data_IF_625905577350
#
_entry.id   IF_625905577350
#
_cell.length_a   1.000
_cell.length_b   1.000
_cell.length_c   1.000
_cell.angle_alpha   90.00
_cell.angle_beta   90.00
_cell.angle_gamma   90.00
#
_symmetry.space_group_name_H-M   'P 1'
#
loop_
_entity.id
_entity.type
_entity.pdbx_description
1 polymer ?
#
# COMPACT_ATOMS: atom_id res chain seq x y z
N UNK A 1 -25.63 14.03 10.84
CA UNK A 1 -24.20 13.49 10.96
C UNK A 1 -23.42 14.64 10.41
N UNK A 2 -22.29 14.91 11.55
CA UNK A 2 -21.51 16.05 11.72
C UNK A 2 -20.17 15.89 10.88
N UNK A 3 -20.40 16.37 9.64
CA UNK A 3 -18.85 16.14 8.95
C UNK A 3 -17.60 16.53 9.49
N UNK A 4 -17.06 16.02 10.66
CA UNK A 4 -16.36 16.63 11.03
C UNK A 4 -14.80 16.22 10.59
N UNK A 5 -14.59 16.79 9.83
CA UNK A 5 -12.99 16.19 8.97
C UNK A 5 -11.90 15.73 10.28
N UNK A 6 -11.06 15.28 10.31
CA UNK A 6 -9.89 14.71 10.78
C UNK A 6 -9.04 15.92 10.51
N UNK A 7 -8.50 15.98 12.00
CA UNK A 7 -7.58 17.48 12.01
C UNK A 7 -6.17 16.79 11.57
N UNK A 8 -5.28 17.81 10.80
CA UNK A 8 -3.96 16.91 9.96
C UNK A 8 -2.87 17.03 10.76
N UNK A 9 -3.13 18.09 12.55
CA UNK A 9 -1.80 18.06 13.35
C UNK A 9 -2.11 17.17 14.09
N UNK A 10 -3.18 16.03 14.16
CA UNK A 10 -3.14 14.87 14.89
C UNK A 10 -2.72 13.71 14.02
N UNK A 11 -2.82 13.60 12.57
CA UNK A 11 -2.10 12.91 12.01
C UNK A 11 -0.90 12.62 11.74
N UNK A 12 -0.10 13.60 11.77
CA UNK A 12 1.25 13.57 12.18
C UNK A 12 2.02 13.04 13.36
N UNK A 13 1.22 12.56 13.91
CA UNK A 13 1.77 11.73 15.52
C UNK A 13 1.93 10.14 15.27
N UNK A 14 0.77 9.60 13.64
CA UNK A 14 0.46 8.84 13.57
C UNK A 14 1.37 8.01 12.50
N UNK A 15 1.87 6.95 12.41
CA UNK A 15 2.78 6.07 11.03
C UNK A 15 1.60 5.25 9.98
N UNK A 16 2.09 5.85 8.79
CA UNK A 16 2.85 6.15 7.97
C UNK A 16 2.50 7.93 7.81
N UNK A 17 1.96 8.52 8.77
CA UNK A 17 1.26 9.97 7.99
C UNK A 17 1.74 10.69 8.65
N UNK A 18 3.46 10.30 9.39
CA UNK A 18 4.44 11.42 9.58
C UNK A 18 5.07 11.47 8.54
N UNK A 19 5.20 10.27 7.49
CA UNK A 19 6.27 10.32 6.77
C UNK A 19 5.58 10.81 5.74
N UNK A 20 4.61 11.61 5.15
CA UNK A 20 3.64 11.48 3.76
C UNK A 20 4.39 13.59 3.49
N UNK A 21 3.95 13.41 2.28
CA UNK A 21 3.86 14.94 2.05
C UNK A 21 2.35 15.81 2.45
N UNK A 22 2.73 17.00 2.83
CA UNK A 22 1.35 18.05 2.61
C UNK A 22 -0.02 17.86 2.13
N UNK A 23 0.71 17.80 0.64
CA UNK A 23 -0.18 17.61 -0.20
C UNK A 23 -1.05 16.00 -0.41
N UNK A 24 -0.31 14.99 0.28
CA UNK A 24 -1.05 13.46 -0.08
C UNK A 24 -1.76 13.71 1.72
N UNK A 25 -1.28 14.35 2.67
CA UNK A 25 -1.62 13.99 3.73
C UNK A 25 -3.16 14.89 3.80
N UNK A 26 -3.25 15.76 2.83
CA UNK A 26 -4.76 16.60 2.54
C UNK A 26 -5.83 15.75 1.80
N UNK A 27 -4.90 14.96 1.06
CA UNK A 27 -5.75 14.09 0.15
C UNK A 27 -6.39 12.86 1.03
N UNK A 28 -5.56 12.16 1.93
CA UNK A 28 -6.16 11.36 2.54
C UNK A 28 -6.69 11.87 3.98
N UNK A 29 -6.85 13.20 4.50
CA UNK A 29 -7.57 14.00 5.42
C UNK A 29 -9.05 13.60 4.72
N UNK A 30 -9.35 13.85 3.89
CA UNK A 30 -10.79 13.99 3.26
C UNK A 30 -11.60 12.20 3.04
N UNK A 31 -10.56 11.23 3.33
CA UNK A 31 -11.43 10.12 3.42
C UNK A 31 -11.20 9.53 4.76
N UNK A 32 -10.51 9.77 5.85
CA UNK A 32 -10.64 9.31 7.24
C UNK A 32 -12.11 9.87 7.78
N UNK A 33 -12.83 9.12 8.06
CA UNK A 33 -14.25 8.46 9.18
C UNK A 33 -13.34 8.81 10.63
N UNK A 34 -14.05 10.26 10.98
CA UNK A 34 -13.86 10.07 12.10
C UNK A 34 -15.15 9.57 13.07
N UNK A 35 -14.79 8.91 13.99
CA UNK A 35 -16.08 7.94 14.78
C UNK A 35 -15.99 8.39 16.30
N UNK A 36 -16.51 8.49 16.80
CA UNK A 36 -17.30 8.72 18.33
C UNK A 36 -18.12 7.84 18.37
N UNK A 37 -17.70 7.53 19.73
CA UNK A 37 -17.87 6.23 20.41
C UNK A 37 -18.32 6.58 22.01
N UNK A 38 -19.68 6.39 22.50
CA UNK A 38 -19.86 6.58 23.63
C UNK A 38 -19.24 5.28 24.51
N UNK A 39 -18.84 5.14 26.10
CA UNK A 39 -18.38 4.41 27.01
C UNK A 39 -19.28 3.03 26.92
N UNK A 40 -18.07 1.81 26.94
CA UNK A 40 -18.89 0.58 27.18
C UNK A 40 -19.45 -0.08 26.06
N UNK A 41 -19.32 0.53 24.63
CA UNK A 41 -19.44 -0.06 23.43
C UNK A 41 -18.33 -0.44 22.84
N UNK A 42 -18.63 -1.66 22.04
CA UNK A 42 -17.96 -2.71 21.23
C UNK A 42 -17.43 -1.89 19.81
N UNK A 43 -16.16 -1.66 19.71
CA UNK A 43 -15.43 -0.62 18.60
C UNK A 43 -15.42 -2.31 17.27
N UNK A 44 -14.79 -3.12 17.48
CA UNK A 44 -14.50 -4.35 17.24
C UNK A 44 -14.48 -5.74 17.74
N UNK A 45 -14.48 -6.66 17.30
CA UNK A 45 -14.53 -7.98 17.66
C UNK A 45 -13.51 -8.81 16.93
N UNK A 46 -12.77 -9.63 18.24
CA UNK A 46 -11.89 -10.90 17.09
C UNK A 46 -12.62 -11.84 16.33
N UNK A 47 -11.94 -11.92 15.10
CA UNK A 47 -12.27 -13.09 13.65
C UNK A 47 -13.20 -12.31 13.18
N UNK A 48 -13.47 -11.07 13.06
CA UNK A 48 -14.35 -10.41 12.45
C UNK A 48 -13.67 -9.66 11.36
N UNK A 49 -13.88 -9.75 10.07
CA UNK A 49 -12.97 -8.58 8.71
C UNK A 49 -13.62 -7.79 9.26
N UNK A 50 -12.67 -7.07 8.99
CA UNK A 50 -12.88 -5.28 9.11
C UNK A 50 -11.85 -4.77 7.40
N UNK A 51 -12.30 -3.70 6.83
CA UNK A 51 -11.43 -2.97 5.72
C UNK A 51 -11.32 -2.03 6.21
N UNK A 52 -10.77 -1.41 7.67
CA UNK A 52 -10.85 -0.47 8.47
C UNK A 52 -9.42 -0.60 9.65
N UNK A 53 -8.66 0.60 9.44
CA UNK A 53 -7.41 0.69 10.18
C UNK A 53 -8.15 2.30 11.29
N UNK A 54 -8.00 1.59 12.77
CA UNK A 54 -8.14 2.47 13.43
C UNK A 54 -7.08 3.35 14.16
N UNK A 55 -6.97 4.44 14.44
CA UNK A 55 -6.09 5.41 14.97
C UNK A 55 -6.97 6.05 16.68
N UNK A 56 -6.39 5.94 17.73
CA UNK A 56 -7.27 6.36 18.88
C UNK A 56 -6.45 7.87 18.89
N UNK A 57 -7.41 8.81 19.30
CA UNK A 57 -7.50 10.23 19.04
C UNK A 57 -7.38 10.82 20.13
N UNK A 58 -8.26 10.44 20.96
CA UNK A 58 -8.76 10.70 22.60
C UNK A 58 -10.03 9.63 22.91
N UNK A 59 -9.89 9.53 24.23
CA UNK A 59 -9.98 8.40 25.11
C UNK A 59 -9.32 7.08 25.39
N UNK A 60 -9.89 5.98 25.80
CA UNK A 60 -9.65 4.97 25.76
C UNK A 60 -10.08 3.36 25.62
N UNK A 61 -9.65 2.43 25.46
CA UNK A 61 -9.77 1.16 25.25
C UNK A 61 -9.58 0.11 26.13
N UNK A 62 -10.60 -0.93 26.26
CA UNK A 62 -9.98 -2.01 26.77
C UNK A 62 -9.99 -3.59 26.00
N UNK A 63 -8.77 -3.30 25.64
CA UNK A 63 -8.63 -4.65 24.59
C UNK A 63 -7.98 -5.72 25.20
N UNK A 64 -8.73 -6.78 24.32
CA UNK A 64 -9.05 -8.18 24.84
C UNK A 64 -8.00 -9.28 23.84
N UNK A 65 -7.03 -9.70 23.91
CA UNK A 65 -6.79 -10.71 23.14
C UNK A 65 -7.14 -12.28 23.17
N UNK A 66 -6.31 -13.04 22.42
CA UNK A 66 -6.90 -14.49 22.77
C UNK A 66 -6.10 -15.74 23.61
N UNK A 67 -5.76 -14.60 24.77
CA UNK A 67 -5.47 -15.41 26.33
C UNK A 67 -6.41 -14.98 27.07
N UNK A 68 -7.47 -14.09 26.80
CA UNK A 68 -8.66 -13.40 27.56
C UNK A 68 -7.44 -12.03 28.51
N UNK A 69 -6.24 -11.90 28.32
CA UNK A 69 -5.94 -10.82 28.60
C UNK A 69 -6.25 -9.49 28.25
N UNK A 70 -6.77 -8.89 29.60
CA UNK A 70 -7.15 -7.51 29.38
C UNK A 70 -6.26 -6.33 29.32
N UNK A 71 -5.59 -5.76 28.04
CA UNK A 71 -4.88 -4.53 28.03
C UNK A 71 -5.46 -3.21 28.29
N UNK A 72 -5.39 -2.06 29.03
CA UNK A 72 -6.21 -0.42 29.11
C UNK A 72 -5.14 0.06 28.26
N UNK A 73 -6.03 0.75 26.93
CA UNK A 73 -5.21 1.49 26.12
C UNK A 73 -5.96 3.14 25.93
N UNK A 74 -4.67 3.50 26.13
CA UNK A 74 -5.26 5.38 25.88
C UNK A 74 -4.52 5.71 25.07
N UNK A 75 -5.06 7.12 24.56
CA UNK A 75 -4.83 8.10 23.97
C UNK A 75 -3.41 8.64 23.69
N UNK A 76 -2.78 8.55 25.18
CA UNK A 76 -1.53 9.22 25.62
C UNK A 76 -0.65 8.37 25.94
N UNK A 77 -1.01 6.77 25.41
CA UNK A 77 0.35 5.79 25.68
C UNK A 77 1.48 6.21 24.20
N UNK A 78 2.82 5.58 24.87
CA UNK A 78 3.32 5.95 24.23
C UNK A 78 4.20 5.11 23.03
N UNK A 79 2.79 3.77 22.89
CA UNK A 79 2.62 3.40 22.05
C UNK A 79 1.16 3.32 20.71
N UNK A 80 0.82 4.81 21.15
CA UNK A 80 0.05 5.02 20.26
C UNK A 80 0.15 6.09 19.18
N UNK A 81 1.34 5.07 18.18
CA UNK A 81 1.70 6.19 16.95
C UNK A 81 1.27 4.89 15.76
N UNK A 82 0.92 4.04 16.53
CA UNK A 82 -0.05 2.49 14.94
C UNK A 82 -1.45 2.72 15.25
N UNK A 83 -1.55 2.07 14.25
CA UNK A 83 -3.69 1.59 14.21
C UNK A 83 -3.47 0.25 15.34
N UNK A 84 -4.73 0.29 15.91
CA UNK A 84 -4.86 -0.56 16.87
C UNK A 84 -4.82 -1.67 16.61
N UNK A 85 -5.59 -2.23 15.64
CA UNK A 85 -5.21 -3.52 15.32
C UNK A 85 -5.24 -3.78 13.58
N UNK A 86 -3.89 -3.40 13.25
CA UNK A 86 -4.31 -3.81 11.54
C UNK A 86 -3.65 -5.17 10.93
N UNK A 87 -4.94 -5.87 10.95
CA UNK A 87 -4.85 -6.64 10.37
C UNK A 87 -6.51 -6.98 9.64
N UNK A 88 -6.38 -7.91 8.50
CA UNK A 88 -7.39 -8.60 7.87
C UNK A 88 -8.97 -8.91 8.75
N UNK A 89 -8.21 -9.72 9.88
CA UNK A 89 -9.16 -10.21 10.04
C UNK A 89 -8.75 -9.17 12.30
N UNK A 90 -9.78 -9.28 12.92
CA UNK A 90 -9.30 -8.57 14.03
C UNK A 90 -8.50 -9.79 15.00
N UNK A 91 -7.90 -9.62 15.83
CA UNK A 91 -7.11 -10.67 16.45
C UNK A 91 -7.39 -10.15 17.99
N UNK A 92 -7.79 -8.80 18.27
CA UNK A 92 -8.57 -8.61 19.68
C UNK A 92 -9.52 -7.97 19.58
N UNK A 93 -10.66 -8.36 20.64
CA UNK A 93 -11.56 -7.45 21.01
C UNK A 93 -11.20 -5.85 21.37
N UNK A 94 -12.49 -4.81 21.13
CA UNK A 94 -11.68 -3.26 21.40
C UNK A 94 -12.88 -3.36 21.87
N UNK A 95 -13.16 -2.48 23.05
CA UNK A 95 -14.10 -1.83 23.92
C UNK A 95 -14.01 -0.16 24.21
N UNK A 96 -14.53 0.47 24.42
CA UNK A 96 -14.30 1.57 24.47
C UNK A 96 -14.67 2.00 26.35
N UNK A 97 -13.59 2.31 26.79
CA UNK A 97 -13.79 2.55 28.25
C UNK A 97 -14.17 3.63 28.57
N UNK A 98 -13.94 4.93 28.00
CA UNK A 98 -14.71 6.51 28.23
C UNK A 98 -15.19 6.86 26.85
N UNK A 99 -15.63 7.94 26.71
CA UNK A 99 -16.22 8.55 25.52
C UNK A 99 -14.86 8.79 24.93
N UNK A 100 -14.87 7.88 23.85
CA UNK A 100 -13.79 7.72 22.89
C UNK A 100 -14.01 8.64 21.20
N UNK A 101 -12.63 8.95 20.78
CA UNK A 101 -12.79 9.41 19.30
C UNK A 101 -11.74 8.93 18.66
N UNK A 102 -11.71 8.28 17.43
CA UNK A 102 -10.93 7.64 16.65
C UNK A 102 -11.17 8.13 15.06
N UNK A 103 -10.18 7.97 14.28
CA UNK A 103 -10.11 7.89 13.30
C UNK A 103 -10.24 6.70 12.48
N UNK A 104 -10.81 6.33 11.64
CA UNK A 104 -10.89 5.27 10.92
C UNK A 104 -10.69 5.27 9.21
N UNK A 105 -9.43 4.67 8.61
CA UNK A 105 -9.20 4.59 7.32
C UNK A 105 -9.04 3.41 6.48
N UNK A 106 -9.26 3.24 5.16
CA UNK A 106 -9.42 1.88 4.30
C UNK A 106 -8.15 1.69 4.88
N UNK A 107 -8.18 0.20 5.10
CA UNK A 107 -6.92 -0.71 5.59
C UNK A 107 -5.72 -0.82 3.99
N UNK A 108 -6.57 -0.48 3.14
CA UNK A 108 -5.61 -1.23 1.91
C UNK A 108 -4.95 0.19 1.54
N UNK A 109 -6.15 1.06 1.33
CA UNK A 109 -5.43 2.32 0.81
C UNK A 109 -3.97 2.98 1.98
N UNK A 110 -4.33 2.52 3.52
CA UNK A 110 -2.79 2.61 4.56
C UNK A 110 -1.77 1.34 4.20
N UNK A 111 -2.38 0.28 4.06
CA UNK A 111 -0.97 -0.94 3.59
C UNK A 111 -0.26 -0.17 2.68
N UNK A 112 -0.91 0.09 1.53
CA UNK A 112 -0.73 0.92 0.20
C UNK A 112 0.44 2.14 0.68
N UNK A 113 -0.92 2.89 1.11
CA UNK A 113 0.69 3.94 1.62
C UNK A 113 1.66 3.99 2.31
N UNK A 114 1.75 2.74 3.36
CA UNK A 114 3.29 2.59 4.26
C UNK A 114 3.73 1.74 2.88
N UNK A 115 3.72 0.58 2.47
CA UNK A 115 4.27 0.20 0.90
C UNK A 115 4.98 1.11 -0.42
N UNK A 116 4.42 1.93 0.04
CA UNK A 116 5.05 3.33 -0.49
C UNK A 116 6.18 3.97 -0.27
N UNK A 117 6.17 4.18 0.87
CA UNK A 117 6.98 5.07 1.57
C UNK A 117 7.58 4.40 2.07
N UNK A 118 8.06 2.87 2.31
CA UNK A 118 9.49 2.29 2.24
C UNK A 118 10.14 2.25 1.28
N UNK A 119 9.10 1.82 -0.02
CA UNK A 119 9.74 1.35 -1.34
C UNK A 119 10.25 2.61 -1.95
N UNK A 120 9.93 4.33 -1.73
CA UNK A 120 10.06 5.25 -2.33
C UNK A 120 11.53 5.95 -1.24
N UNK A 121 11.51 5.20 -0.21
CA UNK A 121 12.82 5.81 0.61
C UNK A 121 13.88 4.90 0.41
N UNK A 122 14.20 3.97 0.05
CA UNK A 122 14.60 3.24 -0.61
C UNK A 122 15.45 3.41 -2.47
N UNK A 123 14.40 4.31 -3.10
CA UNK A 123 14.84 5.13 -4.24
C UNK A 123 15.49 6.42 -3.76
N UNK A 124 15.01 7.28 -3.05
CA UNK A 124 15.53 8.44 -3.02
C UNK A 124 16.59 8.62 -2.08
N UNK A 125 17.88 9.23 -2.67
CA UNK A 125 18.76 9.92 -1.45
C UNK A 125 18.08 10.94 -1.12
N UNK A 126 18.85 10.66 0.42
CA UNK A 126 18.27 12.20 1.13
C UNK A 126 18.06 13.30 0.87
N UNK A 127 18.97 13.93 -0.67
CA UNK A 127 19.37 14.96 -0.97
C UNK A 127 18.25 15.24 -2.07
N UNK A 128 17.28 14.42 -2.09
CA UNK A 128 16.19 14.47 -3.63
C UNK A 128 14.93 15.43 -3.35
N UNK A 129 14.51 15.60 -4.00
CA UNK A 129 13.84 16.90 -3.69
C UNK A 129 12.33 16.85 -4.14
N UNK A 130 11.34 17.54 -3.05
CA UNK A 130 10.21 17.31 -2.84
C UNK A 130 9.34 17.44 -3.86
N UNK A 131 9.34 17.83 -5.28
CA UNK A 131 8.82 17.62 -6.46
C UNK A 131 9.29 15.91 -6.69
N UNK A 132 10.09 15.34 -6.66
CA UNK A 132 10.04 13.74 -6.71
C UNK A 132 9.01 12.98 -6.06
N UNK A 133 9.06 12.91 -4.93
CA UNK A 133 7.78 12.22 -4.23
C UNK A 133 6.42 12.50 -4.87
N UNK A 134 6.33 13.85 -5.00
CA UNK A 134 4.87 14.16 -5.26
C UNK A 134 4.14 13.87 -6.27
N UNK A 135 5.49 13.59 -7.57
CA UNK A 135 4.69 12.67 -8.60
C UNK A 135 4.62 11.36 -8.73
N UNK A 136 5.45 10.71 -7.89
CA UNK A 136 5.10 9.13 -7.36
C UNK A 136 3.37 8.98 -6.50
N UNK A 137 3.81 9.84 -5.37
CA UNK A 137 2.65 9.59 -4.63
C UNK A 137 1.17 9.83 -5.71
N UNK A 138 1.16 10.77 -6.85
CA UNK A 138 0.11 10.60 -7.01
C UNK A 138 -0.02 10.00 -8.18
N UNK A 139 0.71 9.18 -9.23
CA UNK A 139 0.82 8.09 -9.86
C UNK A 139 0.11 7.40 -9.20
N UNK A 140 0.37 7.26 -7.95
CA UNK A 140 0.20 5.92 -6.91
C UNK A 140 -1.56 6.18 -6.33
N UNK A 141 -1.86 7.45 -6.00
CA UNK A 141 -3.05 7.60 -5.87
C UNK A 141 -4.35 6.98 -6.88
N UNK A 142 -3.70 6.94 -8.20
CA UNK A 142 -4.85 6.88 -9.54
C UNK A 142 -5.10 4.89 -9.11
N UNK A 143 -6.58 5.22 -9.39
CA UNK A 143 -7.56 3.78 -9.21
C UNK A 143 -6.67 3.04 -10.40
N UNK A 144 -5.83 3.64 -11.18
CA UNK A 144 -4.45 2.25 -12.34
C UNK A 144 -4.11 1.99 -12.10
N UNK A 145 -2.67 2.74 -10.52
CA UNK A 145 -2.35 1.75 -10.39
C UNK A 145 -2.30 1.43 -9.09
N UNK A 146 -3.41 1.49 -8.42
CA UNK A 146 -3.76 0.75 -7.13
C UNK A 146 -3.61 -1.24 -7.39
N UNK A 147 -3.85 -1.77 -8.87
CA UNK A 147 -4.17 -2.68 -9.07
C UNK A 147 -2.75 -3.36 -9.27
N UNK A 148 -1.86 -2.34 -9.55
CA UNK A 148 -0.02 -2.76 -10.06
C UNK A 148 0.46 -3.82 -8.24
N UNK A 149 0.80 -4.44 -9.02
CA UNK A 149 1.43 -5.51 -7.73
C UNK A 149 2.47 -4.93 -7.01
N UNK A 150 2.32 -4.30 -5.53
CA UNK A 150 3.55 -4.07 -4.70
C UNK A 150 4.29 -4.02 -5.36
N UNK A 151 4.78 -5.50 -5.32
CA UNK A 151 6.14 -6.06 -5.79
C UNK A 151 6.81 -5.57 -7.24
N UNK A 152 5.88 -4.85 -8.20
CA UNK A 152 6.08 -4.13 -9.49
C UNK A 152 6.29 -2.97 -9.50
N UNK A 153 6.20 -1.73 -8.37
CA UNK A 153 6.54 -0.45 -8.11
C UNK A 153 7.69 -0.39 -8.24
N UNK A 154 8.50 -0.80 -7.60
CA UNK A 154 9.69 -0.15 -7.77
C UNK A 154 10.43 -0.89 -8.95
N UNK A 155 10.20 -1.69 -10.09
CA UNK A 155 10.42 -1.81 -11.77
C UNK A 155 9.57 -0.79 -12.40
N UNK A 156 8.27 -0.09 -11.63
CA UNK A 156 7.67 0.51 -12.81
C UNK A 156 8.38 2.07 -12.49
N UNK A 157 8.96 2.48 -11.54
CA UNK A 157 9.40 3.76 -11.48
C UNK A 157 10.96 3.98 -11.47
N UNK A 158 11.65 2.65 -12.06
CA UNK A 158 13.15 2.69 -12.43
C UNK A 158 12.73 3.27 -14.16
N UNK A 159 11.46 2.40 -14.61
CA UNK A 159 11.31 1.91 -16.02
C UNK A 159 10.74 3.39 -16.86
N UNK A 160 10.40 4.63 -15.80
CA UNK A 160 9.92 5.38 -16.36
C UNK A 160 11.36 6.70 -16.50
N UNK A 161 10.99 7.17 -17.36
CA UNK A 161 11.79 8.34 -17.93
C UNK A 161 11.87 9.87 -18.29
N UNK A 162 12.28 10.62 -17.79
CA UNK A 162 12.37 11.81 -17.71
C UNK A 162 12.50 12.66 -19.77
N UNK A 163 11.38 13.47 -19.64
CA UNK A 163 11.03 14.26 -21.02
C UNK A 163 10.76 15.96 -20.63
N UNK A 164 11.96 16.60 -20.77
CA UNK A 164 11.66 17.79 -20.85
C UNK A 164 10.71 18.37 -21.53
N UNK A 165 9.70 19.42 -21.78
CA UNK A 165 8.73 19.76 -22.69
C UNK A 165 8.67 21.11 -22.35
N UNK A 166 8.34 21.94 -23.27
CA UNK A 166 8.27 23.58 -23.23
C UNK A 166 6.73 23.94 -23.26
N UNK A 167 6.12 25.29 -23.44
CA UNK A 167 5.00 25.97 -23.18
C UNK A 167 4.66 25.88 -24.82
N UNK A 168 3.51 25.56 -24.88
CA UNK A 168 2.36 25.23 -26.47
C UNK A 168 3.03 23.57 -26.99
N UNK A 169 4.21 23.19 -26.32
CA UNK A 169 4.14 21.47 -26.74
C UNK A 169 3.11 20.56 -26.81
N UNK A 170 3.29 19.91 -28.21
CA UNK A 170 2.12 18.89 -27.85
C UNK A 170 2.82 17.77 -27.49
N UNK A 171 1.78 16.58 -27.02
CA UNK A 171 2.38 15.62 -25.86
C UNK A 171 2.02 14.53 -26.72
N UNK A 172 0.94 14.54 -26.94
CA UNK A 172 -0.04 13.62 -27.61
C UNK A 172 -1.22 14.22 -28.59
N UNK A 173 -1.48 13.87 -30.12
CA UNK A 173 -2.22 14.33 -31.26
C UNK A 173 -3.23 13.39 -30.77
N UNK A 174 -4.79 13.78 -30.75
CA UNK A 174 -6.00 12.90 -30.91
C UNK A 174 -5.92 11.84 -32.64
N UNK A 175 -6.30 10.64 -32.06
CA UNK A 175 -6.43 9.41 -33.38
C UNK A 175 -4.98 9.15 -33.58
N UNK A 176 -4.31 9.79 -32.78
CA UNK A 176 -2.70 9.06 -33.24
C UNK A 176 -2.57 7.93 -32.04
N UNK A 177 -1.57 6.64 -33.03
CA UNK A 177 -1.57 5.47 -31.77
C UNK A 177 -0.82 6.00 -30.57
N UNK A 178 -0.92 5.57 -29.79
CA UNK A 178 -0.61 5.74 -28.33
C UNK A 178 0.31 4.21 -27.70
N UNK A 179 1.82 4.68 -27.47
CA UNK A 179 2.75 3.69 -26.74
C UNK A 179 3.04 4.36 -25.80
N UNK A 180 3.21 5.13 -25.36
CA UNK A 180 3.37 5.64 -23.75
C UNK A 180 2.76 6.11 -23.20
N UNK A 181 2.54 6.18 -21.79
CA UNK A 181 1.85 6.87 -20.76
C UNK A 181 2.62 7.54 -20.26
N UNK A 182 1.98 8.74 -19.46
CA UNK A 182 2.74 10.02 -19.26
C UNK A 182 2.48 10.45 -17.61
N UNK A 183 3.32 10.91 -16.83
CA UNK A 183 2.73 11.84 -15.53
C UNK A 183 3.31 13.00 -15.64
N UNK A 184 3.15 14.02 -15.41
CA UNK A 184 3.09 15.61 -15.33
C UNK A 184 3.88 15.70 -13.64
N UNK A 185 5.61 15.39 -13.70
CA UNK A 185 6.42 15.91 -12.97
C UNK A 185 5.39 17.04 -12.72
N UNK A 186 6.40 18.21 -13.12
CA UNK A 186 6.20 19.47 -13.27
C UNK A 186 5.53 20.23 -14.58
N UNK A 187 4.95 21.27 -14.24
CA UNK A 187 4.12 22.28 -15.65
C UNK A 187 2.75 21.81 -15.36
N UNK A 188 1.77 22.19 -16.47
CA UNK A 188 0.41 22.38 -16.87
C UNK A 188 -0.03 21.67 -17.87
N UNK A 189 -0.59 20.45 -18.08
CA UNK A 189 -1.15 20.76 -19.67
C UNK A 189 -2.71 21.13 -19.70
N UNK A 190 -3.37 20.89 -21.22
CA UNK A 190 -4.74 21.37 -21.34
C UNK A 190 -5.01 20.16 -22.17
N UNK A 191 -6.29 19.04 -21.98
CA UNK A 191 -6.90 18.44 -22.91
C UNK A 191 -7.78 18.44 -23.61
N UNK A 192 -7.92 18.51 -24.66
CA UNK A 192 -8.52 19.07 -26.00
C UNK A 192 -9.16 17.92 -26.91
N UNK A 193 -10.74 17.80 -27.25
CA UNK A 193 -10.87 17.14 -28.85
C UNK A 193 -11.57 17.83 -29.36
N UNK A 194 -11.04 17.02 -30.80
CA UNK A 194 -11.70 18.14 -31.86
C UNK A 194 -13.10 17.33 -32.28
N UNK A 195 -14.38 18.21 -32.00
CA UNK A 195 -15.90 17.86 -33.06
C UNK A 195 -15.91 18.38 -33.81
N UNK A 196 -15.93 18.15 -35.29
CA UNK A 196 -16.17 18.90 -36.21
C UNK A 196 -15.61 20.09 -36.51
N UNK A 197 -15.89 21.06 -36.61
CA UNK A 197 -14.67 22.54 -36.78
C UNK A 197 -14.18 23.01 -34.97
N UNK A 198 -14.98 22.45 -34.20
CA UNK A 198 -14.42 22.97 -33.24
C UNK A 198 -13.52 22.30 -31.60
N UNK A 199 -12.77 23.30 -31.56
CA UNK A 199 -11.90 22.19 -30.38
C UNK A 199 -13.02 22.58 -29.53
N UNK A 200 -13.04 21.44 -28.05
CA UNK A 200 -13.85 21.69 -26.83
C UNK A 200 -12.84 21.21 -25.71
N UNK A 201 -12.52 22.01 -25.28
CA UNK A 201 -11.60 21.64 -23.63
C UNK A 201 -12.03 21.09 -22.73
N UNK A 202 -11.40 19.37 -22.53
CA UNK A 202 -11.85 18.70 -21.67
C UNK A 202 -11.64 18.73 -20.08
N UNK A 203 -10.40 18.94 -19.87
CA UNK A 203 -9.50 19.41 -18.81
C UNK A 203 -8.35 19.90 -18.52
N UNK A 204 -7.95 20.64 -17.72
CA UNK A 204 -6.48 21.30 -17.02
C UNK A 204 -6.21 20.04 -16.66
N UNK A 205 -4.56 20.11 -16.39
CA UNK A 205 -3.54 18.86 -15.66
C UNK A 205 -2.93 19.72 -15.17
N UNK A 206 -2.11 19.27 -13.61
CA UNK A 206 -1.03 19.83 -13.69
C UNK A 206 -0.32 18.95 -12.85
N UNK A 207 0.84 19.35 -12.18
CA UNK A 207 1.76 18.06 -11.23
C UNK A 207 0.89 16.61 -10.54
N UNK A 208 1.41 16.14 -10.82
CA UNK A 208 0.90 14.67 -10.11
C UNK A 208 -0.16 14.12 -10.85
N UNK A 209 -0.53 14.77 -12.28
CA UNK A 209 -1.66 14.07 -12.94
C UNK A 209 -0.93 13.76 -14.40
N UNK A 210 -1.71 12.03 -14.76
CA UNK A 210 -1.32 10.93 -15.76
C UNK A 210 -2.18 11.16 -16.67
N UNK A 211 -1.72 11.01 -17.83
CA UNK A 211 -2.68 10.51 -18.83
C UNK A 211 -1.86 9.87 -20.02
N UNK A 212 -2.83 9.07 -20.57
CA UNK A 212 -2.67 8.26 -22.06
C UNK A 212 -2.50 6.65 -21.70
N UNK A 213 -2.92 6.61 -20.62
CA UNK A 213 -3.66 5.27 -20.34
C UNK A 213 -4.25 4.27 -21.01
N UNK A 214 -5.71 5.18 -20.84
CA UNK A 214 -6.42 4.94 -22.03
C UNK A 214 -6.29 3.38 -23.52
N UNK A 215 -5.58 4.30 -24.26
CA UNK A 215 -4.35 4.16 -25.49
C UNK A 215 -3.86 2.84 -24.84
N UNK A 216 -3.17 2.76 -24.10
CA UNK A 216 -2.17 1.33 -23.38
C UNK A 216 -3.21 0.42 -22.92
N UNK A 217 -4.34 0.58 -22.36
CA UNK A 217 -5.17 -0.59 -21.79
C UNK A 217 -6.31 -1.06 -23.14
N UNK A 218 -7.10 -0.32 -24.19
CA UNK A 218 -7.84 -0.48 -24.71
C UNK A 218 -7.43 -1.07 -26.44
N UNK A 219 -5.47 -0.90 -26.60
CA UNK A 219 -5.30 -0.77 -27.29
C UNK A 219 -6.06 0.09 -28.90
N UNK A 220 -6.38 0.98 -28.14
CA UNK A 220 -7.10 1.99 -29.52
C UNK A 220 -6.35 3.67 -29.42
N UNK A 221 -6.48 4.53 -30.56
CA UNK A 221 -6.23 5.45 -30.61
C UNK A 221 -6.22 6.11 -29.35
N UNK A 222 -5.06 7.53 -29.61
CA UNK A 222 -5.37 8.64 -28.40
C UNK A 222 -6.82 8.82 -28.93
N UNK A 223 -7.41 9.52 -27.23
CA UNK A 223 -9.01 10.35 -27.61
C UNK A 223 -9.08 11.54 -27.68
N UNK A 224 -7.95 12.12 -27.25
CA UNK A 224 -7.77 13.37 -27.40
C UNK A 224 -6.41 14.18 -27.38
N UNK A 225 -5.82 15.13 -28.06
CA UNK A 225 -4.62 16.19 -28.21
C UNK A 225 -5.02 16.78 -26.73
N UNK A 226 -3.55 16.68 -26.31
CA UNK A 226 -2.60 17.08 -24.75
C UNK A 226 -1.60 18.04 -25.09
N UNK A 227 -1.39 19.33 -25.10
CA UNK A 227 -0.92 20.69 -24.98
C UNK A 227 -0.15 21.02 -23.81
N UNK A 228 1.46 21.39 -23.57
CA UNK A 228 2.05 21.93 -22.27
C UNK A 228 0.76 23.65 -22.40
N UNK A 229 1.17 23.56 -21.38
CA UNK A 229 0.67 25.03 -21.05
C UNK A 229 1.52 26.06 -20.03
N UNK A 230 2.88 25.55 -19.67
CA UNK A 230 4.00 25.41 -19.65
C UNK A 230 4.81 24.76 -19.61
N UNK A 231 6.06 25.48 -19.57
CA UNK A 231 7.96 24.62 -19.47
C UNK A 231 7.32 23.54 -18.28
N UNK A 232 7.97 22.43 -18.42
CA UNK A 232 7.65 21.05 -17.57
C UNK A 232 8.56 19.88 -17.83
N UNK A 233 8.40 19.40 -17.11
CA UNK A 233 8.63 17.55 -16.82
C UNK A 233 8.27 16.65 -17.14
N UNK A 234 8.10 15.95 -17.94
CA UNK A 234 6.94 14.28 -18.36
C UNK A 234 7.68 13.41 -17.50
N UNK A 235 7.27 12.37 -16.99
CA UNK A 235 8.23 10.92 -16.65
C UNK A 235 6.97 10.08 -17.76
N UNK A 236 7.92 9.49 -18.59
CA UNK A 236 7.03 8.76 -19.67
C UNK A 236 7.63 7.31 -19.90
N UNK A 237 6.56 6.00 -19.59
CA UNK A 237 6.25 5.06 -19.54
C UNK A 237 6.32 4.00 -20.75
N UNK A 238 6.72 3.16 -21.60
CA UNK A 238 6.35 2.42 -22.57
C UNK A 238 5.47 1.47 -21.85
N UNK A 239 4.53 1.13 -23.33
CA UNK A 239 3.11 0.09 -22.98
C UNK A 239 3.92 -1.16 -22.78
N UNK A 240 5.12 -1.91 -23.38
CA UNK A 240 5.37 -3.01 -23.01
C UNK A 240 6.05 -3.29 -21.55
N UNK A 241 6.48 -2.08 -20.92
CA UNK A 241 7.15 -1.73 -19.80
C UNK A 241 5.69 -1.83 -18.86
N UNK A 242 4.84 -1.09 -19.02
CA UNK A 242 3.46 -1.02 -18.20
C UNK A 242 2.87 -2.43 -18.47
N UNK A 243 2.52 -2.89 -19.65
CA UNK A 243 1.80 -4.27 -19.67
C UNK A 243 2.55 -5.32 -18.89
N UNK A 244 3.95 -5.20 -18.83
CA UNK A 244 4.73 -6.20 -18.05
C UNK A 244 4.74 -6.19 -16.61
N UNK A 245 4.31 -4.79 -16.24
CA UNK A 245 4.46 -4.64 -14.64
C UNK A 245 2.53 -4.94 -14.50
N UNK A 246 1.74 -4.86 -14.97
CA UNK A 246 0.52 -5.18 -14.66
C UNK A 246 0.25 -6.82 -15.43
N UNK A 247 1.51 -7.29 -15.92
CA UNK A 247 1.35 -8.78 -15.37
C UNK A 247 2.49 -9.77 -14.42
N UNK A 248 0.88 -10.38 -13.75
CA UNK A 248 0.83 -11.24 -12.29
C UNK A 248 2.18 -11.80 -12.56
N UNK A 249 2.87 -10.89 -10.87
CA UNK A 249 3.92 -12.01 -11.22
C UNK A 249 3.99 -13.09 -9.81
N UNK A 250 3.90 -14.32 -10.31
CA UNK A 250 3.57 -15.49 -9.12
C UNK A 250 4.13 -15.71 -8.00
N UNK A 251 4.30 -14.70 -6.78
CA UNK A 251 4.47 -14.79 -5.69
C UNK A 251 3.84 -16.32 -5.45
N UNK A 252 4.69 -17.02 -4.50
CA UNK A 252 4.65 -18.36 -4.09
C UNK A 252 4.36 -18.09 -2.53
N UNK A 253 3.18 -18.78 -2.10
CA UNK A 253 2.61 -18.81 -0.70
C UNK A 253 2.96 -19.76 0.09
N UNK A 254 2.83 -19.79 1.53
CA UNK A 254 3.27 -20.80 1.58
C UNK A 254 2.34 -20.83 3.28
N UNK A 255 1.33 -22.02 3.53
CA UNK A 255 0.72 -22.11 4.41
C UNK A 255 1.48 -22.48 5.95
N UNK A 256 1.04 -22.45 7.14
CA UNK A 256 2.11 -22.47 8.41
C UNK A 256 2.49 -24.09 8.60
N UNK A 257 1.69 -25.24 8.05
CA UNK A 257 1.69 -26.44 7.88
C UNK A 257 2.67 -27.17 6.75
N UNK A 258 2.22 -26.61 5.63
CA UNK A 258 3.29 -26.56 4.48
C UNK A 258 4.78 -25.76 4.79
N UNK A 259 5.00 -24.64 5.64
CA UNK A 259 6.32 -24.17 6.15
C UNK A 259 6.98 -25.37 6.86
N UNK A 260 6.24 -26.14 8.02
CA UNK A 260 6.71 -27.07 9.25
C UNK A 260 6.92 -28.37 8.01
N UNK A 261 6.09 -28.48 7.30
CA UNK A 261 6.94 -29.92 6.44
C UNK A 261 7.96 -29.10 5.80
N UNK A 262 7.78 -28.23 5.08
CA UNK A 262 9.43 -27.74 4.44
C UNK A 262 10.49 -27.76 4.97
N UNK A 263 10.41 -27.00 6.19
CA UNK A 263 11.46 -26.92 7.50
C UNK A 263 12.14 -28.56 7.85
N UNK A 264 11.31 -29.69 8.16
CA UNK A 264 11.44 -30.74 8.40
C UNK A 264 12.08 -31.48 7.56
N UNK A 265 11.46 -31.79 6.27
CA UNK A 265 12.01 -32.48 5.15
C UNK A 265 13.55 -31.48 4.15
N UNK A 266 13.62 -30.18 4.61
CA UNK A 266 14.94 -29.62 3.84
C UNK A 266 16.09 -29.57 4.95
N UNK A 267 17.33 -30.19 3.72
CA UNK A 267 18.36 -29.91 3.82
C UNK A 267 19.05 -28.41 4.31
N UNK A 268 18.39 -27.20 3.73
CA UNK A 268 18.65 -26.04 3.73
C UNK A 268 17.90 -25.37 5.03
N UNK A 269 18.37 -24.32 5.25
CA UNK A 269 18.02 -23.46 6.51
C UNK A 269 17.06 -22.25 5.99
N UNK A 270 15.52 -22.16 6.47
CA UNK A 270 15.02 -21.34 6.39
C UNK A 270 15.28 -19.98 7.05
N UNK A 271 14.85 -19.35 6.55
CA UNK A 271 14.92 -17.98 7.35
C UNK A 271 13.55 -17.03 7.55
N UNK A 272 12.65 -16.52 8.35
CA UNK A 272 11.77 -16.30 8.87
C UNK A 272 12.02 -14.78 8.66
N UNK A 273 11.44 -13.75 8.16
CA UNK A 273 11.79 -12.51 7.46
C UNK A 273 10.60 -11.75 7.55
N UNK A 274 10.71 -10.79 8.38
CA UNK A 274 9.77 -9.71 8.65
C UNK A 274 10.19 -8.36 7.86
N UNK A 275 9.50 -7.81 7.16
CA UNK A 275 9.62 -6.74 6.35
C UNK A 275 8.86 -5.08 6.53
N UNK A 276 8.20 -5.47 7.94
CA UNK A 276 7.89 -4.17 8.34
C UNK A 276 8.76 -3.26 9.19
N UNK A 277 8.40 -2.05 10.07
CA UNK A 277 9.07 -0.94 10.12
C UNK A 277 9.49 -1.64 11.61
N UNK A 278 10.84 -1.42 12.31
CA UNK A 278 11.15 -1.67 13.53
C UNK A 278 10.04 -1.45 14.73
N UNK A 279 9.85 -0.91 14.39
CA UNK A 279 8.27 0.00 15.24
C UNK A 279 7.27 -1.15 15.52
N UNK A 280 6.43 -1.53 14.09
CA UNK A 280 5.63 -2.27 13.96
C UNK A 280 6.22 -3.77 14.66
N UNK A 281 7.81 -4.47 14.46
CA UNK A 281 8.17 -5.53 14.71
C UNK A 281 8.03 -5.59 16.23
N UNK A 282 8.27 -3.87 16.30
CA UNK A 282 8.36 -4.59 18.36
C UNK A 282 7.05 -4.27 18.76
N UNK A 283 6.30 -4.06 18.43
CA UNK A 283 4.76 -4.32 18.84
C UNK A 283 4.19 -5.60 18.84
N UNK A 284 4.63 -6.07 17.21
CA UNK A 284 4.09 -7.58 16.89
C UNK A 284 4.89 -8.43 16.10
N UNK A 285 5.55 -9.23 16.38
CA UNK A 285 6.34 -10.29 16.05
C UNK A 285 5.71 -11.73 15.69
N UNK A 286 6.66 -12.40 14.09
CA UNK A 286 6.52 -13.92 14.42
C UNK A 286 7.47 -14.42 14.85
N UNK A 287 7.11 -14.99 16.27
CA UNK A 287 8.58 -15.60 16.69
C UNK A 287 9.33 -16.46 15.96
N UNK A 288 11.11 -15.80 16.20
CA UNK A 288 11.80 -16.47 15.42
C UNK A 288 12.27 -15.71 13.99
N UNK A 289 11.40 -14.71 13.87
CA UNK A 289 11.62 -13.76 12.59
C UNK A 289 12.61 -12.94 12.82
N UNK A 290 13.48 -12.51 11.79
CA UNK A 290 14.50 -11.58 11.75
C UNK A 290 13.89 -10.30 10.98
N UNK A 291 13.58 -9.10 11.69
CA UNK A 291 13.22 -7.97 11.21
C UNK A 291 13.96 -7.29 10.22
N UNK A 292 13.65 -7.29 9.04
CA UNK A 292 14.88 -6.71 8.13
C UNK A 292 13.74 -5.86 6.95
N UNK A 293 13.28 -4.80 7.06
CA UNK A 293 12.36 -3.98 6.69
C UNK A 293 12.92 -3.87 5.27
N UNK A 294 11.69 -3.35 4.54
CA UNK A 294 11.68 -3.56 2.80
C UNK A 294 12.69 -2.57 2.31
N UNK A 295 12.96 -1.27 3.29
CA UNK A 295 13.83 -0.40 2.53
C UNK A 295 15.56 -0.68 3.15
N UNK A 296 15.48 -1.40 3.86
CA UNK A 296 17.13 -2.12 4.29
C UNK A 296 17.22 -3.92 3.39
N UNK A 297 16.15 -4.44 2.98
CA UNK A 297 15.74 -5.78 2.60
C UNK A 297 16.40 -5.02 0.89
N UNK A 298 15.61 -4.50 0.10
CA UNK A 298 16.68 -3.83 -0.83
C UNK A 298 18.09 -3.80 -1.17
N UNK A 299 18.77 -3.31 -0.01
CA UNK A 299 20.54 -2.67 -0.06
C UNK A 299 21.07 -4.42 0.81
N UNK A 300 20.31 -4.86 1.12
CA UNK A 300 20.90 -6.75 1.91
C UNK A 300 20.69 -7.65 0.93
N UNK A 301 19.85 -7.33 0.16
CA UNK A 301 19.38 -8.82 -0.88
C UNK A 301 20.61 -9.34 -1.40
N UNK A 302 21.66 -8.58 -2.31
CA UNK A 302 22.11 -9.17 -2.52
C UNK A 302 23.56 -9.80 -1.73
N UNK A 303 23.41 -9.77 -0.58
CA UNK A 303 24.33 -10.11 0.84
C UNK A 303 23.54 -11.63 1.09
N UNK A 304 22.73 -11.84 0.99
CA UNK A 304 22.11 -12.86 1.47
C UNK A 304 22.67 -14.14 1.04
N UNK A 305 22.17 -15.48 2.06
CA UNK A 305 23.12 -16.79 1.39
C UNK A 305 21.96 -17.07 0.35
N UNK A 306 22.36 -17.73 -0.56
CA UNK A 306 21.57 -17.76 -2.07
C UNK A 306 21.24 -19.55 -1.42
N UNK A 307 21.49 -20.23 -0.76
CA UNK A 307 21.52 -21.48 -0.92
C UNK A 307 20.26 -22.16 0.25
N UNK A 308 19.66 -20.98 1.33
CA UNK A 308 18.65 -20.78 2.07
C UNK A 308 17.27 -20.49 1.28
N UNK A 309 16.26 -20.85 1.75
CA UNK A 309 15.17 -20.16 1.94
C UNK A 309 14.75 -19.16 2.53
N UNK A 310 13.97 -18.71 2.10
CA UNK A 310 13.22 -17.07 3.09
C UNK A 310 11.45 -17.17 2.90
N UNK A 311 10.87 -16.96 4.39
CA UNK A 311 9.50 -16.63 4.14
C UNK A 311 9.50 -15.30 5.10
N UNK A 312 8.76 -14.50 3.84
CA UNK A 312 8.19 -13.11 4.41
C UNK A 312 7.30 -13.25 5.49
N UNK A 313 7.10 -12.97 6.34
CA UNK A 313 6.28 -13.13 7.72
C UNK A 313 5.33 -11.43 7.44
N UNK A 314 4.11 -11.60 8.02
CA UNK A 314 3.40 -10.72 7.75
C UNK A 314 1.97 -10.59 6.75
N UNK A 315 0.82 -10.20 6.68
CA UNK A 315 0.09 -9.67 5.85
C UNK A 315 0.42 -8.21 4.51
N UNK A 316 -0.44 -8.86 4.43
CA UNK A 316 -0.88 -7.98 2.90
C UNK A 316 0.40 -7.37 2.28
N UNK A 317 0.20 -6.30 1.20
CA UNK A 317 1.32 -5.82 0.08
C UNK A 317 2.97 -5.45 0.52
N UNK A 318 3.14 -5.40 1.62
CA UNK A 318 4.75 -5.92 1.76
C UNK A 318 5.03 -6.95 2.01
N UNK A 319 4.64 -8.07 2.58
CA UNK A 319 5.28 -9.31 2.58
C UNK A 319 5.65 -9.72 1.24
N UNK A 320 4.05 -9.11 -0.06
CA UNK A 320 4.57 -9.92 -1.53
C UNK A 320 5.49 -9.30 -2.05
N UNK A 321 5.63 -7.79 -2.04
CA UNK A 321 7.09 -6.85 -2.34
C UNK A 321 8.26 -7.19 -1.60
N UNK A 322 8.10 -7.78 -0.35
CA UNK A 322 9.42 -8.49 0.08
C UNK A 322 10.02 -9.89 -0.11
N UNK A 323 8.77 -10.88 -0.56
CA UNK A 323 8.65 -12.38 -1.22
C UNK A 323 9.18 -11.74 -2.88
N UNK A 324 8.85 -11.20 -3.45
CA UNK A 324 9.08 -10.55 -5.17
C UNK A 324 10.64 -10.18 -5.08
N UNK A 325 10.86 -8.77 -4.21
CA UNK A 325 12.26 -8.50 -4.09
C UNK A 325 13.52 -9.57 -3.75
N UNK A 326 13.55 -10.68 -2.75
CA UNK A 326 14.00 -11.65 -2.85
C UNK A 326 14.07 -12.72 -3.84
N UNK A 327 13.59 -13.23 -4.44
CA UNK A 327 12.72 -14.01 -5.87
C UNK A 327 13.59 -13.30 -7.10
N UNK A 328 13.34 -12.37 -7.39
CA UNK A 328 14.16 -11.26 -8.38
C UNK A 328 15.69 -11.79 -8.04
N UNK A 329 16.53 -11.26 -6.74
CA UNK A 329 17.72 -11.52 -6.42
C UNK A 329 18.27 -13.49 -6.65
N UNK A 330 17.03 -14.21 -7.10
CA UNK A 330 17.43 -15.48 -7.52
C UNK A 330 17.55 -15.92 -6.27
N UNK A 331 16.77 -15.26 -4.79
CA UNK A 331 16.85 -16.76 -3.59
C UNK A 331 15.11 -17.19 -3.53
N UNK A 332 15.32 -18.31 -3.06
CA UNK A 332 13.96 -19.38 -2.74
C UNK A 332 13.36 -18.25 -1.93
N UNK A 333 12.12 -17.83 -2.31
CA UNK A 333 11.21 -16.89 -1.39
C UNK A 333 10.02 -17.28 -1.15
N UNK A 334 9.24 -17.28 -0.48
CA UNK A 334 7.79 -17.55 -0.04
C UNK A 334 7.17 -16.33 0.63
N UNK A 335 5.99 -16.07 0.72
CA UNK A 335 4.83 -15.44 1.54
C UNK A 335 4.16 -16.33 2.34
N UNK A 336 4.68 -15.84 3.86
CA UNK A 336 3.57 -16.96 4.93
C UNK A 336 2.06 -16.34 4.49
N UNK A 337 1.32 -17.48 4.58
CA UNK A 337 -0.27 -17.25 4.34
C UNK A 337 -0.46 -17.93 5.81
N UNK A 338 -0.85 -16.74 6.82
CA UNK A 338 -1.29 -17.31 8.25
C UNK A 338 -2.68 -17.67 7.86
N UNK A 339 -2.94 -18.32 6.87
CA UNK A 339 -4.40 -18.79 6.88
C UNK A 339 -6.32 -17.52 7.25
N UNK A 340 -6.59 -17.65 6.60
CA UNK A 340 -7.82 -17.24 7.31
C UNK A 340 -8.06 -18.01 8.62
N UNK A 341 -8.37 -17.60 9.58
CA UNK A 341 -8.80 -18.32 10.68
C UNK A 341 -9.50 -19.86 10.30
N UNK A 342 -8.91 -20.99 10.42
CA UNK A 342 -10.07 -21.75 9.72
C UNK A 342 -11.28 -22.18 10.47
N UNK A 343 -12.17 -22.30 10.04
CA UNK A 343 -13.34 -22.69 10.80
C UNK A 343 -13.06 -24.28 11.35
N UNK A 344 -12.46 -24.65 12.47
CA UNK A 344 -12.15 -25.01 13.40
C UNK A 344 -13.99 -25.44 14.29
N UNK A 345 -14.79 -25.71 13.38
CA UNK A 345 -16.11 -25.95 13.88
C UNK A 345 -17.10 -26.29 13.24
N UNK A 346 -16.59 -26.92 11.83
CA UNK A 346 -18.30 -27.74 11.04
C UNK A 346 -17.95 -28.95 11.24
N UNK A 347 -17.28 -29.62 11.57
CA UNK A 347 -17.03 -31.46 11.98
C UNK A 347 -17.48 -31.68 13.15
N UNK A 348 -18.72 -31.45 13.69
CA UNK A 348 -19.38 -32.28 14.60
C UNK A 348 -20.77 -32.43 14.91
N UNK A 349 -21.34 -31.87 13.85
CA UNK A 349 -22.58 -31.96 13.92
C UNK A 349 -23.47 -32.38 12.38
N UNK A 350 -23.18 -33.66 11.85
CA UNK A 350 -23.78 -34.12 10.62
C UNK A 350 -23.85 -35.93 11.04
N UNK A 351 -23.64 -36.62 12.67
CA UNK A 351 -23.45 -38.22 12.64
C UNK A 351 -24.71 -38.15 13.61
N UNK A 352 -25.91 -36.92 13.90
CA UNK A 352 -27.16 -37.09 15.04
C UNK A 352 -27.93 -37.70 14.44
N UNK A 353 -28.34 -38.02 12.86
CA UNK A 353 -29.66 -37.99 12.34
C UNK A 353 -29.31 -39.66 11.59
N UNK A 354 -29.48 -40.68 12.06
CA UNK A 354 -29.37 -41.94 11.58
C UNK A 354 -29.02 -43.03 12.71
N UNK A 355 -29.96 -42.84 13.58
CA UNK A 355 -30.21 -44.31 14.93
C UNK A 355 -31.82 -43.92 15.47
#
# INVERSE_FOLDING_TARGET
MSNQTADISRLEDFIPFDCLSESHRNEIQGQIEVIKIGPGRLLFKRGQSSDKAYFLIEGSLDLTDASFQVRHFTADDDENYLAIDNYAEHTINAITAEATTLYAIDRNKLDLLMTWTQAAESMLDEDDDENERDWMDALLSSELFSAVPPAMIHSLFVKFEEREVQLGETIVTEGEDGDTLFVIKQGKAMVTRTRGAKQETLAALSAGRFFGEDALISDSPRNATITMTSDGVLMCLGKNDFQAILQDSVIRHVTEDELDTMVLEADTACILVDVRLPMEFRHDRTPGARNLPLNELRREVQNLEKDFFYVVCGDGRRSELGAYILSEAGLNAYVLDRGKPTDAKEESHAEAKQA
#
